data_IF_840636203088
#
_entry.id   IF_840636203088
#
_cell.length_a   1.000
_cell.length_b   1.000
_cell.length_c   1.000
_cell.angle_alpha   90.00
_cell.angle_beta   90.00
_cell.angle_gamma   90.00
#
_symmetry.space_group_name_H-M   'P 1'
#
loop_
_entity.id
_entity.type
_entity.pdbx_description
1 polymer ?
#
# COMPACT_ATOMS: atom_id res chain seq x y z
N UNK A 1 19.60 61.27 16.55
CA UNK A 1 20.61 60.59 16.19
C UNK A 1 20.21 59.40 15.78
N UNK A 2 20.57 58.99 15.18
CA UNK A 2 21.07 57.48 14.72
C UNK A 2 20.18 56.37 14.51
N UNK A 3 19.41 56.11 13.47
CA UNK A 3 19.56 55.20 12.40
C UNK A 3 18.84 53.76 12.12
N UNK A 4 18.28 53.48 10.89
CA UNK A 4 17.63 52.76 10.14
C UNK A 4 18.32 51.52 10.88
N UNK A 5 17.20 50.41 11.46
CA UNK A 5 17.51 49.07 11.55
C UNK A 5 17.24 48.40 10.12
N UNK A 6 16.96 47.86 9.14
CA UNK A 6 17.12 47.08 8.20
C UNK A 6 15.34 46.51 8.61
N UNK A 7 15.03 46.65 7.07
CA UNK A 7 13.99 45.74 6.84
C UNK A 7 14.12 44.63 6.43
N UNK A 8 14.51 43.80 6.71
CA UNK A 8 15.55 42.41 6.79
C UNK A 8 14.99 41.25 7.06
N UNK A 9 13.83 41.01 7.06
CA UNK A 9 13.26 39.83 7.22
C UNK A 9 12.09 39.25 6.26
N UNK A 10 12.19 40.07 5.11
CA UNK A 10 11.56 39.71 3.45
C UNK A 10 12.44 38.83 2.60
N UNK A 11 13.25 38.07 2.98
CA UNK A 11 13.79 36.92 2.56
C UNK A 11 14.65 36.33 2.97
N UNK A 12 13.80 34.85 4.14
CA UNK A 12 14.50 33.95 4.68
C UNK A 12 13.73 32.83 3.52
N UNK A 13 13.93 32.65 2.24
CA UNK A 13 14.55 31.69 1.19
C UNK A 13 13.75 30.43 2.08
N UNK A 14 12.73 29.80 1.49
CA UNK A 14 13.26 28.87 0.74
C UNK A 14 14.15 27.26 0.97
N UNK A 15 13.33 26.54 1.08
CA UNK A 15 13.95 25.15 0.92
C UNK A 15 13.93 24.53 2.43
N UNK A 16 12.92 23.79 2.34
CA UNK A 16 12.31 22.00 3.24
C UNK A 16 11.77 21.30 2.07
N UNK A 17 12.69 21.64 0.94
CA UNK A 17 11.92 20.36 -0.13
C UNK A 17 12.74 18.83 0.56
N UNK A 18 11.66 17.87 0.61
CA UNK A 18 12.26 17.14 1.42
C UNK A 18 12.80 16.03 0.65
N UNK A 19 14.20 15.31 1.24
CA UNK A 19 14.92 14.50 0.54
C UNK A 19 14.16 12.75 1.12
N UNK A 20 13.09 12.95 0.37
CA UNK A 20 12.74 11.52 0.38
C UNK A 20 12.22 11.19 -1.07
N UNK A 21 13.56 10.62 -1.93
CA UNK A 21 14.00 10.33 -2.55
C UNK A 21 12.33 8.91 -2.65
N UNK A 22 12.44 8.32 -3.69
CA UNK A 22 10.98 7.35 -3.61
C UNK A 22 11.51 5.88 -2.89
N UNK A 23 11.19 5.60 -1.63
CA UNK A 23 11.02 4.47 -1.20
C UNK A 23 10.92 3.38 -2.03
N UNK A 24 11.84 2.42 -2.07
CA UNK A 24 11.67 1.33 -3.27
C UNK A 24 10.50 0.54 -2.66
N UNK A 25 9.13 0.32 -3.38
CA UNK A 25 7.82 -0.21 -2.43
C UNK A 25 8.55 -2.03 -2.79
N UNK A 26 8.57 -2.75 -1.93
CA UNK A 26 8.41 -4.25 -1.95
C UNK A 26 7.33 -4.56 -2.97
N UNK A 27 7.93 -5.34 -3.97
CA UNK A 27 7.25 -6.06 -5.02
C UNK A 27 6.85 -7.15 -4.56
N UNK A 28 5.58 -7.53 -4.16
CA UNK A 28 4.61 -8.45 -3.70
C UNK A 28 4.56 -9.32 -5.38
N UNK A 29 4.84 -10.74 -5.44
CA UNK A 29 4.92 -11.73 -6.47
C UNK A 29 3.50 -12.44 -5.72
N UNK A 30 2.37 -12.21 -5.72
CA UNK A 30 1.39 -13.18 -5.02
C UNK A 30 0.98 -13.90 -6.69
N UNK A 31 0.43 -15.30 -5.66
CA UNK A 31 -0.45 -16.35 -6.80
C UNK A 31 -1.47 -16.86 -6.21
N UNK A 32 -2.45 -16.33 -6.08
CA UNK A 32 -3.84 -16.96 -5.30
C UNK A 32 -4.85 -16.91 -6.26
N UNK A 33 -5.23 -18.33 -5.84
CA UNK A 33 -6.86 -18.82 -6.58
C UNK A 33 -7.99 -19.58 -5.36
N UNK A 34 -9.14 -18.99 -5.21
CA UNK A 34 -9.99 -19.41 -4.47
C UNK A 34 -10.42 -20.90 -5.32
N UNK A 35 -10.85 -21.75 -4.59
CA UNK A 35 -11.45 -23.13 -5.11
C UNK A 35 -12.63 -23.21 -5.39
N UNK A 36 -13.81 -22.42 -5.03
CA UNK A 36 -15.01 -21.75 -5.38
C UNK A 36 -15.95 -22.81 -4.37
N UNK A 37 -15.51 -23.51 -3.47
CA UNK A 37 -15.81 -24.26 -2.07
C UNK A 37 -16.71 -23.38 -0.81
N UNK A 38 -16.16 -22.25 -0.95
CA UNK A 38 -16.96 -20.92 0.07
C UNK A 38 -16.79 -19.70 -0.69
N UNK A 39 -17.22 -19.46 -1.83
CA UNK A 39 -17.29 -18.39 -2.32
C UNK A 39 -17.66 -18.47 -4.06
N UNK A 40 -16.71 -17.38 -4.57
CA UNK A 40 -16.67 -17.36 -5.94
C UNK A 40 -15.16 -18.14 -6.52
N UNK A 41 -15.22 -18.65 -7.43
CA UNK A 41 -14.12 -19.24 -8.23
C UNK A 41 -13.54 -18.18 -8.92
N UNK A 42 -11.74 -17.28 -8.45
CA UNK A 42 -11.46 -16.22 -8.59
C UNK A 42 -9.86 -16.54 -8.75
N UNK A 43 -8.75 -15.29 -9.19
CA UNK A 43 -7.41 -15.65 -9.27
C UNK A 43 -6.69 -14.32 -9.52
N UNK A 44 -5.77 -14.41 -8.42
CA UNK A 44 -4.94 -13.15 -9.05
C UNK A 44 -3.59 -13.14 -8.98
N UNK A 45 -2.64 -12.97 -9.49
CA UNK A 45 -1.11 -12.57 -9.82
C UNK A 45 -0.15 -11.01 -9.35
N UNK A 46 0.49 -11.18 -8.79
CA UNK A 46 0.83 -10.04 -8.21
C UNK A 46 0.23 -9.54 -7.18
N UNK A 47 0.94 -7.81 -7.30
CA UNK A 47 0.08 -7.38 -5.74
C UNK A 47 -1.22 -6.95 -6.22
N UNK A 48 -2.25 -8.24 -5.77
CA UNK A 48 -3.98 -8.02 -5.58
C UNK A 48 -4.11 -7.79 -4.09
N UNK A 49 -5.64 -7.24 -4.15
CA UNK A 49 -6.26 -7.37 -2.78
C UNK A 49 -7.62 -8.85 -2.76
N UNK A 50 -7.88 -9.09 -1.65
CA UNK A 50 -8.79 -10.11 -1.69
C UNK A 50 -10.27 -9.71 -1.31
N UNK A 51 -11.10 -9.46 -2.44
CA UNK A 51 -12.35 -8.50 -1.78
C UNK A 51 -13.08 -9.70 -1.18
N UNK A 52 -14.20 -9.17 0.20
CA UNK A 52 -14.77 -9.75 0.77
C UNK A 52 -15.44 -10.89 -0.36
N UNK A 53 -16.37 -10.17 -1.43
CA UNK A 53 -17.01 -10.59 -2.46
C UNK A 53 -16.86 -12.34 -3.01
N UNK A 54 -15.43 -12.52 -2.56
CA UNK A 54 -15.01 -14.19 -2.92
C UNK A 54 -14.95 -14.79 -1.91
N UNK A 55 -15.13 -14.70 -0.71
CA UNK A 55 -16.13 -15.46 0.34
C UNK A 55 -17.53 -15.62 0.61
N UNK A 56 -17.37 -16.51 1.66
CA UNK A 56 -18.98 -16.32 1.91
C UNK A 56 -19.18 -15.88 3.22
N UNK A 57 -20.03 -15.28 3.78
CA UNK A 57 -19.71 -14.63 4.96
C UNK A 57 -20.89 -15.35 5.80
N UNK A 58 -20.69 -16.29 6.67
CA UNK A 58 -21.43 -17.13 8.07
C UNK A 58 -21.88 -16.56 9.25
N UNK A 59 -22.92 -15.83 9.50
CA UNK A 59 -23.06 -14.91 10.90
C UNK A 59 -22.05 -13.66 11.23
N UNK A 60 -21.21 -13.81 11.80
CA UNK A 60 -20.03 -12.80 11.71
C UNK A 60 -18.31 -12.97 11.35
N UNK A 61 -19.13 -14.25 10.42
CA UNK A 61 -17.38 -14.75 9.90
C UNK A 61 -16.84 -14.66 8.33
N UNK A 62 -16.05 -14.45 7.70
CA UNK A 62 -15.92 -14.48 6.66
C UNK A 62 -15.29 -15.45 6.14
N UNK A 63 -15.63 -16.44 5.40
CA UNK A 63 -14.88 -17.64 4.88
C UNK A 63 -14.14 -17.41 3.27
N UNK A 64 -12.99 -17.54 3.62
CA UNK A 64 -12.54 -17.73 2.10
C UNK A 64 -11.87 -19.46 2.15
N UNK A 65 -11.77 -19.86 0.70
CA UNK A 65 -11.81 -21.07 0.18
C UNK A 65 -10.14 -21.38 -0.91
N UNK A 66 -9.22 -21.85 -0.84
CA UNK A 66 -7.87 -21.42 -1.60
C UNK A 66 -7.29 -22.70 -2.14
N UNK A 67 -7.35 -22.89 -3.57
CA UNK A 67 -7.07 -23.64 -4.25
C UNK A 67 -5.17 -23.93 -4.16
N UNK A 68 -4.90 -22.34 -4.57
CA UNK A 68 -3.53 -21.66 -3.98
C UNK A 68 -3.37 -20.30 -3.18
N UNK A 69 -2.56 -20.56 -2.48
CA UNK A 69 -2.51 -18.81 -1.93
C UNK A 69 -0.47 -18.81 -1.51
N UNK A 70 0.08 -18.26 -2.33
CA UNK A 70 1.31 -17.90 -2.02
C UNK A 70 1.96 -16.42 -2.14
N UNK A 71 2.38 -16.27 -0.91
CA UNK A 71 2.95 -14.78 -0.89
C UNK A 71 4.27 -14.43 -1.36
N UNK A 72 4.65 -14.41 -1.81
CA UNK A 72 6.13 -14.15 -2.27
C UNK A 72 6.31 -12.97 -1.81
N UNK A 73 7.46 -12.98 -0.78
CA UNK A 73 8.12 -11.57 0.04
C UNK A 73 9.75 -11.66 -1.22
N UNK A 74 9.96 -10.58 -1.90
CA UNK A 74 11.09 -10.37 -2.42
C UNK A 74 11.72 -9.82 -1.57
N UNK A 75 13.03 -10.62 -0.91
CA UNK A 75 13.94 -10.72 0.13
C UNK A 75 14.57 -9.07 -0.34
N UNK A 76 14.77 -8.34 1.27
CA UNK A 76 15.42 -6.86 1.18
C UNK A 76 16.65 -7.23 1.04
#
# INVERSE_FOLDING_TARGET
MKNGRHKLYKLISLILVAPFGPIPRPSYSADISTDGTVGSLQSCTGSCTIPQSWGTTRGNNLFHSFGTFNVSQVAR
#
